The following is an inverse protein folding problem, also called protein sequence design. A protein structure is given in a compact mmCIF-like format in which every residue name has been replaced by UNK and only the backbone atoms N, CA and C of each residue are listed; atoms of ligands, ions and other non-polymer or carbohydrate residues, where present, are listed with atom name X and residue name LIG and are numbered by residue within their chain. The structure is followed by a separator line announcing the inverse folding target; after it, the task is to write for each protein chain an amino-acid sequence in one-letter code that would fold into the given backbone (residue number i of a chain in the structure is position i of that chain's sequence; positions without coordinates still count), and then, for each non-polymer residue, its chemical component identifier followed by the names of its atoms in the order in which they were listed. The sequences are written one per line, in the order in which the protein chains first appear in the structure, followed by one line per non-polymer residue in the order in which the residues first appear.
data_IF_110961238960
#
_entry.id   IF_110961238960
#
_cell.length_a   1.000
_cell.length_b   1.000
_cell.length_c   1.000
_cell.angle_alpha   90.00
_cell.angle_beta   90.00
_cell.angle_gamma   90.00
#
_symmetry.space_group_name_H-M   'P 1'
#
loop_
_entity.id
_entity.type
_entity.pdbx_description
1 polymer ?
#
# COMPACT_ATOMS: atom_id res chain seq x y z
N UNK A 1 17.94 -3.58 -8.00
CA UNK A 1 17.94 -2.68 -9.17
C UNK A 1 17.00 -3.60 -9.60
N UNK A 2 15.47 -2.99 -9.92
CA UNK A 2 14.30 -3.68 -10.42
C UNK A 2 14.41 -4.49 -11.96
N UNK A 3 13.72 -5.40 -12.08
CA UNK A 3 13.72 -6.23 -12.90
C UNK A 3 12.51 -5.56 -14.45
N UNK A 4 12.74 -5.97 -15.11
CA UNK A 4 12.09 -5.61 -16.56
C UNK A 4 10.12 -5.60 -16.16
N UNK A 5 10.08 -6.56 -15.66
CA UNK A 5 8.18 -7.21 -15.63
C UNK A 5 7.82 -5.67 -14.14
N UNK A 6 8.70 -5.59 -13.32
CA UNK A 6 8.89 -4.54 -12.16
C UNK A 6 8.72 -3.46 -12.75
N UNK A 7 9.52 -3.32 -13.85
CA UNK A 7 9.72 -1.79 -14.77
C UNK A 7 8.29 -1.67 -15.40
N UNK A 8 7.71 -2.55 -15.97
CA UNK A 8 6.59 -2.52 -16.92
C UNK A 8 5.42 -2.04 -16.07
N UNK A 9 5.22 -2.73 -14.39
CA UNK A 9 4.18 -2.54 -13.92
C UNK A 9 4.52 -1.12 -12.45
N UNK A 10 5.72 -0.53 -12.92
CA UNK A 10 5.41 0.80 -11.97
C UNK A 10 5.86 1.38 -13.26
N UNK A 11 6.08 1.66 -14.46
CA UNK A 11 5.78 2.45 -15.49
C UNK A 11 4.49 3.06 -15.78
N UNK A 12 3.66 2.45 -15.32
CA UNK A 12 2.42 3.27 -15.48
C UNK A 12 2.16 4.32 -13.94
N UNK A 13 2.93 3.95 -13.19
CA UNK A 13 3.12 5.14 -12.12
C UNK A 13 3.77 6.03 -12.36
N UNK A 14 5.49 5.79 -12.78
CA UNK A 14 6.26 6.67 -12.62
C UNK A 14 6.98 7.47 -14.28
N UNK A 15 6.29 6.66 -15.24
CA UNK A 15 6.73 7.00 -16.44
C UNK A 15 8.13 6.45 -16.50
N UNK A 16 8.93 6.45 -17.44
CA UNK A 16 10.02 5.97 -18.11
C UNK A 16 10.95 5.67 -17.17
N UNK A 17 11.93 4.61 -16.88
CA UNK A 17 12.98 3.99 -15.98
C UNK A 17 13.99 5.34 -15.48
N UNK A 18 14.49 6.31 -16.70
CA UNK A 18 15.21 7.57 -16.15
C UNK A 18 14.90 8.39 -15.37
N UNK A 19 13.13 8.80 -15.04
CA UNK A 19 12.48 9.74 -14.57
C UNK A 19 11.98 9.48 -12.75
N UNK A 20 12.47 8.38 -12.53
CA UNK A 20 12.23 7.88 -11.33
C UNK A 20 12.58 8.44 -10.00
N UNK A 21 14.02 8.61 -10.43
CA UNK A 21 14.97 9.12 -9.07
C UNK A 21 14.31 10.66 -8.94
N UNK A 22 13.75 11.52 -9.88
CA UNK A 22 13.33 12.87 -9.97
C UNK A 22 11.95 12.81 -8.82
N UNK A 23 10.82 11.29 -9.34
CA UNK A 23 9.26 11.26 -9.11
C UNK A 23 9.30 10.91 -7.68
N UNK A 24 10.48 10.03 -7.43
CA UNK A 24 10.04 9.31 -5.63
C UNK A 24 10.43 10.17 -4.75
N UNK A 25 9.57 11.09 -4.82
CA UNK A 25 8.96 12.17 -3.22
C UNK A 25 7.81 11.28 -2.74
N UNK A 26 8.67 11.15 -1.23
CA UNK A 26 7.88 9.71 -0.45
C UNK A 26 6.96 9.67 -0.59
N UNK A 27 6.25 8.30 -1.30
CA UNK A 27 5.14 7.63 -1.26
C UNK A 27 4.39 7.76 -0.14
N UNK A 28 3.45 8.88 0.57
CA UNK A 28 3.08 8.08 1.63
C UNK A 28 1.85 6.93 1.46
N UNK A 29 2.37 6.20 2.90
CA UNK A 29 1.73 4.97 2.73
C UNK A 29 0.18 5.18 3.47
N UNK A 30 0.79 5.53 4.41
CA UNK A 30 -0.10 5.85 5.70
C UNK A 30 0.50 6.65 7.26
N UNK A 31 -0.99 6.93 8.00
CA UNK A 31 -0.72 7.77 8.93
C UNK A 31 -1.30 6.38 10.03
N UNK A 32 -0.52 6.56 11.02
CA UNK A 32 -0.72 5.61 12.25
C UNK A 32 -0.77 6.32 13.67
N UNK A 33 -1.38 6.36 14.74
CA UNK A 33 -1.80 6.58 15.51
C UNK A 33 -1.98 5.68 16.75
N UNK A 34 -0.62 5.66 17.55
CA UNK A 34 -0.81 4.95 18.77
C UNK A 34 -0.65 5.64 19.99
N UNK A 35 -1.17 5.61 21.28
CA UNK A 35 -1.11 6.04 22.52
C UNK A 35 -0.30 4.70 23.09
N UNK A 36 1.04 4.88 23.67
CA UNK A 36 1.92 4.08 24.51
C UNK A 36 1.74 4.27 25.47
N UNK A 37 1.57 2.55 26.34
CA UNK A 37 1.24 2.97 27.83
C UNK A 37 2.68 3.39 28.47
N UNK A 38 2.85 4.06 30.05
CA UNK A 38 4.04 4.24 30.68
C UNK A 38 5.08 2.93 30.80
N UNK A 39 5.93 3.91 30.63
CA UNK A 39 7.16 2.61 30.42
C UNK A 39 8.44 3.85 31.02
N UNK A 40 9.29 2.76 31.07
CA UNK A 40 10.67 2.92 31.81
C UNK A 40 12.32 2.78 30.59
N UNK A 41 13.25 3.66 30.27
CA UNK A 41 13.95 3.16 29.44
C UNK A 41 13.10 3.03 27.95
N UNK A 42 12.74 1.43 27.47
CA UNK A 42 11.84 0.96 26.32
C UNK A 42 11.26 0.80 26.26
N UNK A 43 10.25 0.39 25.48
CA UNK A 43 8.67 -0.44 25.18
C UNK A 43 8.88 -0.85 23.58
N UNK A 44 8.25 -2.48 23.40
CA UNK A 44 7.45 -2.08 22.15
C UNK A 44 6.10 -2.15 22.31
N UNK A 45 5.74 -1.84 21.59
CA UNK A 45 3.83 -1.75 21.29
C UNK A 45 3.94 -1.91 19.95
N UNK A 46 2.72 -2.92 19.55
CA UNK A 46 2.10 -3.07 18.21
C UNK A 46 0.89 -1.77 17.52
N UNK A 47 1.96 -1.58 16.49
CA UNK A 47 1.31 -0.22 15.68
C UNK A 47 0.59 -0.65 14.83
N UNK A 48 -1.09 -0.76 14.72
CA UNK A 48 -1.76 -1.21 13.78
C UNK A 48 -1.75 0.04 12.20
N UNK A 49 -1.30 -1.02 11.32
CA UNK A 49 -1.03 -0.36 10.00
C UNK A 49 -2.04 -0.51 9.08
N UNK A 50 -2.76 -0.22 8.66
CA UNK A 50 -4.12 -0.46 7.79
C UNK A 50 -3.09 -0.93 6.26
N UNK A 51 -3.41 -1.84 5.73
CA UNK A 51 -2.79 -2.19 5.01
C UNK A 51 -4.29 -2.88 3.44
N UNK A 52 -3.99 -2.14 2.28
CA UNK A 52 -5.21 -2.17 1.93
C UNK A 52 -4.81 -2.40 0.35
N UNK A 53 -5.76 -3.15 -0.36
CA UNK A 53 -5.19 -3.24 -2.08
C UNK A 53 -5.47 -2.15 -2.86
N UNK A 54 -5.68 -0.94 -2.39
CA UNK A 54 -6.04 0.50 -2.59
C UNK A 54 -5.19 0.62 -3.93
N UNK A 55 -5.09 -0.09 -5.09
CA UNK A 55 -3.93 0.41 -6.07
C UNK A 55 -4.50 1.52 -7.00
N UNK A 56 -5.56 2.73 -6.26
CA UNK A 56 -5.30 3.79 -6.38
C UNK A 56 -4.14 4.65 -5.57
N UNK A 57 -3.74 4.40 -4.94
CA UNK A 57 -2.73 4.83 -3.99
C UNK A 57 -1.49 4.31 -4.38
N UNK A 58 -0.51 5.91 -4.80
CA UNK A 58 0.81 5.26 -5.55
C UNK A 58 1.54 4.47 -4.30
N UNK A 59 1.90 4.60 -3.59
CA UNK A 59 2.56 3.79 -2.26
C UNK A 59 1.81 2.22 -2.47
N UNK A 60 0.63 1.73 -2.65
CA UNK A 60 0.02 0.95 -2.87
C UNK A 60 0.44 -0.15 -3.85
N UNK A 61 0.51 0.84 -5.11
CA UNK A 61 0.99 0.20 -6.41
C UNK A 61 2.36 -0.29 -6.37
N UNK A 62 2.66 0.47 -5.89
CA UNK A 62 4.65 0.65 -5.58
C UNK A 62 4.64 -1.06 -4.81
N UNK A 63 4.25 -0.93 -4.00
CA UNK A 63 4.20 -2.10 -2.71
C UNK A 63 3.52 -3.51 -3.60
N UNK A 64 2.60 -3.17 -4.24
CA UNK A 64 2.14 -4.66 -4.90
C UNK A 64 3.34 -4.73 -6.40
N UNK A 65 4.14 -3.57 -6.88
CA UNK A 65 4.78 -3.96 -8.22
C UNK A 65 6.23 -4.60 -7.83
N UNK A 66 6.39 -4.33 -6.86
CA UNK A 66 7.85 -5.15 -6.34
C UNK A 66 7.71 -6.30 -5.86
N UNK A 67 8.49 -7.23 -6.77
CA UNK A 67 8.20 -8.88 -6.38
C UNK A 67 9.28 -9.17 -6.01
N UNK A 68 10.53 -8.57 -5.56
CA UNK A 68 11.52 -9.15 -5.13
C UNK A 68 11.95 -8.50 -4.23
N UNK A 69 13.26 -9.21 -3.27
CA UNK A 69 14.00 -7.70 -2.36
C UNK A 69 13.39 -7.04 -1.17
N UNK A 70 13.41 -6.36 -0.91
CA UNK A 70 13.12 -5.02 -0.12
C UNK A 70 12.55 -4.21 -0.07
N UNK A 71 11.55 -3.67 0.50
CA UNK A 71 10.47 -2.42 0.17
C UNK A 71 11.15 -1.17 1.05
N UNK A 72 11.88 -0.16 0.74
CA UNK A 72 12.09 1.01 1.74
C UNK A 72 11.10 1.54 2.28
N UNK A 73 11.13 1.39 3.53
CA UNK A 73 10.46 2.33 4.43
C UNK A 73 10.90 3.57 5.11
N UNK A 74 10.74 4.43 5.32
CA UNK A 74 11.06 5.74 6.33
C UNK A 74 9.60 6.05 7.32
N UNK A 75 10.40 6.01 8.32
CA UNK A 75 9.11 6.45 9.42
C UNK A 75 8.95 7.78 10.08
N UNK A 76 8.36 8.79 9.91
CA UNK A 76 8.28 9.82 10.28
C UNK A 76 7.45 9.85 11.39
N UNK A 77 7.80 10.66 12.89
CA UNK A 77 7.28 10.48 14.33
C UNK A 77 6.90 11.51 14.77
N UNK A 78 6.15 11.83 15.21
CA UNK A 78 5.33 12.87 15.49
C UNK A 78 4.44 12.98 16.76
N UNK A 79 4.65 13.59 17.78
CA UNK A 79 3.97 13.12 19.21
C UNK A 79 4.14 14.17 20.47
N UNK A 80 3.60 13.67 21.63
CA UNK A 80 4.00 14.47 22.86
C UNK A 80 4.31 13.30 23.89
N UNK A 81 5.42 13.53 24.32
CA UNK A 81 5.84 12.60 25.59
C UNK A 81 5.77 13.30 26.76
N UNK A 82 4.89 12.59 27.67
CA UNK A 82 5.15 13.00 29.17
C UNK A 82 5.82 12.59 30.05
N UNK A 83 5.84 12.87 30.95
CA UNK A 83 7.09 12.53 32.01
C UNK A 83 7.06 13.32 33.28
N UNK A 84 7.57 12.51 34.40
CA UNK A 84 7.89 12.90 35.47
C UNK A 84 9.31 13.72 35.60
N UNK A 85 9.22 14.87 35.25
CA UNK A 85 10.48 15.45 35.80
C UNK A 85 11.63 15.54 37.05
N UNK A 86 12.41 16.03 37.45
CA UNK A 86 12.83 15.78 38.90
C UNK A 86 12.31 16.70 40.02
N UNK A 87 11.30 16.07 40.92
CA UNK A 87 10.82 16.11 42.05
C UNK A 87 9.55 15.66 41.70
N UNK A 88 9.14 14.96 39.85
CA UNK A 88 7.45 13.99 40.55
C UNK A 88 6.58 15.45 39.63
N UNK A 89 7.08 16.58 39.70
CA UNK A 89 6.22 17.16 38.28
C UNK A 89 5.89 17.06 36.93
N UNK A 90 4.95 16.68 36.36
CA UNK A 90 4.86 16.24 35.26
C UNK A 90 5.07 17.17 34.85
N UNK A 91 5.93 16.50 33.49
CA UNK A 91 6.31 17.34 32.51
C UNK A 91 5.94 16.81 30.93
N UNK A 92 5.67 18.01 29.78
CA UNK A 92 5.48 17.39 28.43
C UNK A 92 6.96 17.77 27.26
N UNK A 93 6.98 16.74 26.56
CA UNK A 93 8.12 17.50 25.49
C UNK A 93 7.45 16.85 24.10
N UNK A 94 7.60 17.84 22.84
CA UNK A 94 6.89 16.86 21.73
C UNK A 94 8.33 16.13 21.63
N UNK A 95 8.20 15.09 20.25
CA UNK A 95 8.49 14.31 19.92
C UNK A 95 9.57 15.72 18.91
N UNK A 96 10.66 15.59 18.60
CA UNK A 96 11.54 16.20 17.57
C UNK A 96 11.09 16.47 16.31
N UNK A 97 11.33 17.21 15.51
CA UNK A 97 10.83 16.93 14.15
C UNK A 97 11.88 16.15 13.16
N UNK A 98 12.84 16.11 13.78
CA UNK A 98 13.93 15.30 13.11
C UNK A 98 13.99 13.86 13.68
N UNK A 99 12.91 13.53 14.28
CA UNK A 99 12.88 11.51 14.74
C UNK A 99 12.09 11.17 13.14
N UNK A 100 13.36 10.26 13.01
CA UNK A 100 12.75 9.33 12.17
C UNK A 100 13.40 7.95 12.38
N UNK A 101 13.10 6.96 11.58
CA UNK A 101 13.67 6.05 11.33
C UNK A 101 13.80 5.01 9.92
N UNK A 102 14.49 4.70 9.06
CA UNK A 102 14.84 4.02 7.93
C UNK A 102 14.78 2.15 8.26
N UNK A 103 13.54 1.33 7.46
CA UNK A 103 12.98 -0.06 7.46
C UNK A 103 13.33 -0.09 6.23
N UNK A 104 14.05 -1.77 5.81
CA UNK A 104 13.80 -2.05 4.83
C UNK A 104 13.12 -3.20 4.87
N UNK A 105 12.07 -3.55 4.46
CA UNK A 105 10.76 -4.73 4.40
C UNK A 105 10.90 -5.33 3.38
N UNK A 106 11.11 -6.49 3.94
CA UNK A 106 11.33 -7.55 3.21
C UNK A 106 9.74 -8.37 2.25
N UNK A 107 10.11 -7.91 0.62
CA UNK A 107 8.97 -8.26 -0.14
C UNK A 107 7.72 -9.56 0.20
N UNK A 108 8.37 -10.30 0.86
CA UNK A 108 7.79 -11.56 1.42
C UNK A 108 7.00 -11.64 2.40
N UNK A 109 7.60 -9.81 3.35
CA UNK A 109 6.37 -10.04 4.66
C UNK A 109 4.94 -9.50 3.97
N UNK A 110 5.37 -8.10 3.29
CA UNK A 110 4.34 -8.04 2.49
C UNK A 110 3.21 -8.93 1.79
N UNK A 111 4.10 -9.69 0.92
CA UNK A 111 3.32 -10.36 0.23
C UNK A 111 2.17 -11.69 1.42
N UNK A 112 3.13 -11.82 2.06
CA UNK A 112 2.28 -12.92 3.31
C UNK A 112 1.49 -12.35 3.99
N UNK A 113 1.32 -10.77 4.21
CA UNK A 113 0.16 -9.97 4.70
C UNK A 113 -1.00 -9.91 3.54
N UNK A 114 -0.45 -9.58 2.54
CA UNK A 114 -1.61 -9.66 1.57
C UNK A 114 -2.45 -10.77 1.14
N UNK A 115 -1.31 -11.84 0.99
CA UNK A 115 -2.11 -13.17 0.95
C UNK A 115 -2.84 -13.88 1.98
N UNK A 116 -2.37 -13.79 2.93
CA UNK A 116 -3.22 -13.81 4.25
C UNK A 116 -4.93 -13.14 4.36
N UNK A 117 -4.96 -11.72 4.04
CA UNK A 117 -5.81 -10.65 4.07
C UNK A 117 -6.62 -10.79 3.16
N UNK A 118 -5.71 -11.50 1.92
CA UNK A 118 -6.96 -11.32 0.82
C UNK A 118 -6.19 -12.33 -0.24
N UNK A 119 -6.75 -13.69 -0.40
CA UNK A 119 -6.66 -15.00 -0.62
C UNK A 119 -7.21 -14.45 -2.05
N UNK A 120 -6.65 -15.51 -3.06
CA UNK A 120 -6.53 -15.65 -4.40
C UNK A 120 -7.69 -14.77 -4.94
N UNK A 121 -7.70 -13.32 -4.14
CA UNK A 121 -9.04 -12.16 -5.32
C UNK A 121 -7.66 -11.22 -5.32
N UNK A 122 -8.11 -10.01 -6.56
CA UNK A 122 -7.70 -8.75 -6.52
C UNK A 122 -8.54 -7.65 -7.10
N UNK A 123 -8.53 -6.89 -6.12
CA UNK A 123 -9.39 -5.78 -6.12
C UNK A 123 -9.27 -4.67 -6.98
N UNK A 124 -10.50 -4.51 -8.01
CA UNK A 124 -10.47 -3.55 -9.17
C UNK A 124 -10.97 -2.21 -8.85
N UNK A 125 -10.91 -1.68 -8.91
CA UNK A 125 -11.69 0.13 -8.60
C UNK A 125 -12.04 0.29 -10.18
N UNK A 126 -13.37 0.96 -10.18
CA UNK A 126 -13.83 1.51 -11.41
C UNK A 126 -14.60 2.21 -11.24
N UNK A 127 -15.07 2.88 -12.71
CA UNK A 127 -15.78 4.51 -12.01
C UNK A 127 -17.82 4.01 -11.98
N UNK A 128 -18.32 4.53 -11.79
CA UNK A 128 -19.87 4.41 -11.72
C UNK A 128 -20.49 3.79 -13.18
N UNK A 129 -19.97 4.57 -13.67
CA UNK A 129 -20.84 4.19 -15.41
C UNK A 129 -20.30 2.96 -15.74
N UNK A 130 -18.41 2.71 -15.55
CA UNK A 130 -18.18 1.14 -16.44
C UNK A 130 -18.78 0.52 -15.51
N UNK A 131 -18.95 0.39 -14.09
CA UNK A 131 -19.69 -0.61 -13.34
C UNK A 131 -20.92 -0.90 -13.84
N UNK A 132 -21.71 0.51 -13.99
CA UNK A 132 -23.23 -0.32 -14.58
C UNK A 132 -23.29 -0.42 -16.02
N UNK A 133 -22.26 -0.17 -17.00
CA UNK A 133 -21.99 -1.08 -17.84
C UNK A 133 -21.94 -2.99 -17.95
N UNK A 134 -20.65 -3.09 -17.11
CA UNK A 134 -20.52 -4.27 -16.80
C UNK A 134 -21.51 -4.96 -16.46
N UNK A 135 -22.17 -4.54 -15.08
CA UNK A 135 -23.59 -5.21 -14.83
C UNK A 135 -24.71 -5.01 -15.62
N UNK A 136 -24.92 -4.46 -16.88
CA UNK A 136 -25.66 -4.80 -17.58
C UNK A 136 -25.22 -5.73 -18.88
N UNK A 137 -24.00 -5.64 -19.06
CA UNK A 137 -23.37 -6.66 -19.88
C UNK A 137 -23.68 -8.48 -18.82
N UNK A 138 -23.32 -8.52 -17.77
CA UNK A 138 -23.62 -9.29 -17.06
C UNK A 138 -24.76 -10.08 -17.26
N UNK A 139 -25.90 -8.82 -17.37
CA UNK A 139 -27.39 -9.05 -17.25
C UNK A 139 -27.43 -9.91 -18.65
N UNK A 140 -27.48 -9.03 -19.32
CA UNK A 140 -28.11 -9.68 -20.71
C UNK A 140 -27.17 -10.85 -21.27
N UNK A 141 -25.90 -11.73 -21.04
CA UNK A 141 -25.74 -12.64 -21.39
C UNK A 141 -25.93 -13.99 -20.11
N UNK A 142 -26.73 -13.60 -18.95
CA UNK A 142 -27.31 -14.26 -17.87
C UNK A 142 -26.39 -14.95 -17.08
N UNK A 143 -24.96 -13.92 -17.60
CA UNK A 143 -23.61 -15.02 -16.31
C UNK A 143 -23.87 -14.45 -15.19
N UNK A 144 -23.26 -15.88 -14.56
CA UNK A 144 -23.62 -15.89 -13.10
C UNK A 144 -22.64 -15.30 -11.79
N UNK A 145 -21.21 -15.23 -12.77
CA UNK A 145 -20.05 -14.80 -11.88
C UNK A 145 -19.81 -13.22 -12.42
N UNK A 146 -18.60 -12.55 -11.44
CA UNK A 146 -17.89 -11.11 -11.84
C UNK A 146 -16.55 -11.94 -13.18
N UNK A 147 -15.86 -12.96 -12.73
CA UNK A 147 -15.29 -13.92 -13.24
C UNK A 147 -15.83 -14.34 -15.06
N UNK A 148 -16.93 -14.71 -15.10
CA UNK A 148 -17.24 -14.89 -16.13
C UNK A 148 -17.62 -13.91 -16.99
N UNK A 149 -17.95 -12.32 -16.26
CA UNK A 149 -17.85 -11.15 -17.00
C UNK A 149 -17.05 -10.70 -17.69
N UNK A 150 -15.58 -11.11 -16.37
CA UNK A 150 -14.16 -10.73 -17.34
C UNK A 150 -13.41 -11.82 -17.99
N UNK A 151 -13.99 -12.96 -18.02
CA UNK A 151 -13.41 -13.65 -18.99
C UNK A 151 -13.85 -13.40 -20.48
N UNK A 152 -15.35 -13.51 -20.28
CA UNK A 152 -16.26 -13.10 -21.42
C UNK A 152 -15.95 -11.99 -22.18
N UNK A 153 -15.21 -10.58 -21.38
CA UNK A 153 -14.51 -9.50 -22.37
C UNK A 153 -13.25 -9.84 -22.43
N UNK A 154 -12.23 -10.37 -21.69
CA UNK A 154 -10.95 -10.54 -22.19
C UNK A 154 -10.30 -12.03 -23.29
N UNK A 155 -11.58 -12.96 -23.55
CA UNK A 155 -11.53 -13.53 -24.81
C UNK A 155 -11.11 -12.53 -25.84
N UNK A 156 -9.84 -13.28 -26.58
CA UNK A 156 -10.02 -12.21 -27.49
C UNK A 156 -10.82 -12.37 -28.80
N UNK A 157 -11.31 -11.52 -29.03
CA UNK A 157 -12.47 -11.28 -30.25
C UNK A 157 -11.06 -11.82 -31.43
N UNK A 158 -11.13 -13.15 -32.33
CA UNK A 158 -10.34 -12.98 -33.58
C UNK A 158 -10.96 -11.79 -34.17
N UNK A 159 -10.12 -10.72 -34.48
CA UNK A 159 -10.52 -10.15 -35.78
C UNK A 159 -9.73 -11.47 -36.69
N UNK A 160 -10.73 -11.84 -37.18
CA UNK A 160 -10.90 -12.72 -38.48
C UNK A 160 -10.03 -11.56 -39.72
N UNK A 161 -9.81 -12.39 -40.95
CA UNK A 161 -8.61 -11.81 -42.06
C UNK A 161 -9.34 -10.76 -42.90
#
# INVERSE_FOLDING_TARGET
GYSEAEQAQLGDLFGAPHRWGDTLRGLLWTHATLVVPPFEGATVVDLPVLCTYDFDVAATKYLAGVRDGEIPLELLFSGTVFYAGAGGALQINRISWNAEATYRMPVRVWRATMDHYFPDGAWLRTDRETFDRLVAFRASRALTSWEAVLDALLTPHEVGP
#
